data_IF_436768310889
#
_entry.id   IF_436768310889
#
_cell.length_a   1.000
_cell.length_b   1.000
_cell.length_c   1.000
_cell.angle_alpha   90.00
_cell.angle_beta   90.00
_cell.angle_gamma   90.00
#
_symmetry.space_group_name_H-M   'P 1'
#
loop_
_entity.id
_entity.type
_entity.pdbx_description
1 polymer ?
#
# COMPACT_ATOMS: atom_id res chain seq x y z
N UNK A 1 5.89 -15.48 17.58
CA UNK A 1 5.10 -15.42 16.08
C UNK A 1 6.35 -15.11 14.95
N UNK A 2 7.20 -14.41 14.60
CA UNK A 2 7.86 -14.15 13.82
C UNK A 2 8.82 -15.25 14.10
N UNK A 3 9.53 -15.65 14.99
CA UNK A 3 10.59 -16.26 15.71
C UNK A 3 10.28 -17.80 15.66
N UNK A 4 8.84 -18.01 15.79
CA UNK A 4 8.27 -19.41 15.53
C UNK A 4 7.69 -19.47 14.48
N UNK A 5 7.68 -18.73 13.87
CA UNK A 5 7.57 -19.25 11.96
C UNK A 5 8.74 -19.75 11.42
N UNK A 6 9.73 -19.15 11.85
CA UNK A 6 11.33 -19.52 11.10
C UNK A 6 11.78 -20.62 12.07
N UNK A 7 11.59 -20.77 13.04
CA UNK A 7 12.00 -22.03 13.49
C UNK A 7 11.72 -23.17 12.94
N UNK A 8 10.21 -22.98 12.26
CA UNK A 8 9.29 -24.27 12.04
C UNK A 8 9.76 -24.16 10.28
N UNK A 9 10.29 -23.89 9.86
CA UNK A 9 11.03 -23.54 8.40
C UNK A 9 10.38 -22.91 7.21
N UNK A 10 9.42 -21.91 8.00
CA UNK A 10 8.19 -21.24 7.59
C UNK A 10 9.30 -19.99 6.90
N UNK A 11 8.45 -19.14 6.10
CA UNK A 11 9.35 -17.60 5.85
C UNK A 11 8.40 -16.78 6.28
N UNK A 12 8.82 -16.00 7.97
CA UNK A 12 8.15 -15.27 8.61
C UNK A 12 7.27 -14.05 7.90
N UNK A 13 8.52 -13.65 7.30
CA UNK A 13 8.40 -12.41 6.61
C UNK A 13 7.06 -12.72 5.31
N UNK A 14 6.97 -13.18 4.52
CA UNK A 14 5.89 -13.69 3.87
C UNK A 14 4.59 -14.15 4.25
N UNK A 15 4.52 -15.02 5.10
CA UNK A 15 3.86 -15.47 5.67
C UNK A 15 3.13 -14.55 7.07
N UNK A 16 3.91 -13.45 7.40
CA UNK A 16 3.57 -12.78 8.84
C UNK A 16 3.21 -11.29 8.41
N UNK A 17 4.82 -10.75 8.32
CA UNK A 17 4.84 -9.14 8.12
C UNK A 17 4.47 -8.52 7.10
N UNK A 18 4.48 -9.47 5.82
CA UNK A 18 3.86 -8.38 4.46
C UNK A 18 2.05 -8.71 4.77
N UNK A 19 1.74 -9.53 5.29
CA UNK A 19 -0.10 -9.48 5.52
C UNK A 19 -0.67 -8.35 6.56
N UNK A 20 0.94 -8.66 7.91
CA UNK A 20 0.11 -7.42 8.59
C UNK A 20 0.89 -5.67 7.95
N UNK A 21 1.50 -5.92 7.02
CA UNK A 21 1.90 -4.40 6.45
C UNK A 21 0.50 -4.38 6.29
N UNK A 22 0.14 -5.12 4.44
CA UNK A 22 -1.13 -4.84 4.27
C UNK A 22 -2.06 -4.39 4.66
N UNK A 23 -2.35 -5.01 5.82
CA UNK A 23 -3.54 -4.79 6.90
C UNK A 23 -3.56 -3.20 7.30
N UNK A 24 -2.59 -2.76 7.78
CA UNK A 24 -2.38 -1.42 8.31
C UNK A 24 -2.04 -0.22 7.20
N UNK A 25 -1.65 -1.08 5.83
CA UNK A 25 -1.96 0.24 4.62
C UNK A 25 -3.33 0.21 4.36
N UNK A 26 -4.09 -0.81 4.61
CA UNK A 26 -5.98 -0.61 4.23
C UNK A 26 -6.27 0.22 5.76
N UNK A 27 -5.95 -0.12 6.83
CA UNK A 27 -6.59 0.89 7.48
C UNK A 27 -6.30 2.27 7.65
N UNK A 28 -5.30 2.47 7.10
CA UNK A 28 -4.62 4.16 6.83
C UNK A 28 -5.58 4.30 5.68
N UNK A 29 -5.80 3.94 4.30
CA UNK A 29 -6.53 3.85 3.29
C UNK A 29 -7.95 4.51 4.20
N UNK A 30 -8.30 3.94 5.21
CA UNK A 30 -9.92 4.08 5.88
C UNK A 30 -9.80 5.18 5.99
N UNK A 31 -8.62 5.83 6.53
CA UNK A 31 -8.50 7.46 7.04
C UNK A 31 -8.80 8.33 5.68
N UNK A 32 -8.56 8.26 4.65
CA UNK A 32 -8.29 8.96 3.59
C UNK A 32 -9.91 9.04 2.46
N UNK A 33 -10.81 7.88 2.57
CA UNK A 33 -11.97 7.86 2.05
C UNK A 33 -12.66 7.27 3.41
N UNK A 34 -14.03 8.74 3.58
CA UNK A 34 -14.74 8.50 4.73
C UNK A 34 -16.15 8.92 4.18
N UNK A 35 -16.30 9.28 3.00
CA UNK A 35 -17.29 9.52 2.68
C UNK A 35 -17.32 9.53 1.01
N UNK A 36 -18.83 9.76 0.24
CA UNK A 36 -18.99 9.66 -1.25
C UNK A 36 -18.21 10.73 -1.68
N UNK A 37 -17.99 12.10 -1.16
CA UNK A 37 -17.66 13.07 -1.67
C UNK A 37 -15.71 13.66 -1.37
N UNK A 38 -15.15 12.62 -0.58
CA UNK A 38 -13.76 12.88 -0.04
C UNK A 38 -12.84 12.21 -1.33
N UNK A 39 -12.62 13.39 -1.69
CA UNK A 39 -10.99 13.37 -2.52
C UNK A 39 -9.87 13.69 -1.89
N UNK A 40 -8.67 12.51 -2.29
CA UNK A 40 -7.21 12.63 -1.88
C UNK A 40 -6.58 11.56 -1.77
N UNK A 41 -4.92 12.08 -1.98
CA UNK A 41 -3.97 11.01 -2.43
C UNK A 41 -3.50 9.94 -1.33
N UNK A 42 -3.46 8.50 -1.76
CA UNK A 42 -2.45 8.13 -0.90
C UNK A 42 -1.00 7.76 -1.58
N UNK A 43 0.09 8.41 -0.95
CA UNK A 43 1.31 8.54 -1.04
C UNK A 43 1.96 7.27 -0.37
N UNK A 44 2.48 6.45 -1.16
CA UNK A 44 3.67 5.33 -0.91
C UNK A 44 4.92 5.51 -1.23
N UNK A 45 5.81 6.35 -0.56
CA UNK A 45 7.32 6.66 -0.41
C UNK A 45 8.05 5.18 0.01
N UNK A 46 8.07 3.98 -0.78
CA UNK A 46 8.35 2.92 -0.59
C UNK A 46 8.84 2.02 -1.74
N UNK A 47 9.88 2.50 -2.41
CA UNK A 47 10.43 1.93 -3.98
C UNK A 47 10.07 0.25 -3.75
N UNK A 48 9.74 -1.02 -3.05
CA UNK A 48 9.88 -2.00 -2.52
C UNK A 48 8.41 -2.50 -2.92
N UNK A 49 7.61 -1.50 -3.11
CA UNK A 49 6.22 -1.49 -3.23
C UNK A 49 6.42 -1.85 -5.22
N UNK A 50 7.41 -1.04 -6.16
CA UNK A 50 6.90 -0.94 -7.26
C UNK A 50 8.37 -2.35 -7.62
N UNK A 51 9.66 -2.46 -6.68
CA UNK A 51 10.52 -3.23 -7.35
C UNK A 51 10.73 -4.58 -6.65
N UNK A 52 9.71 -5.62 -5.90
CA UNK A 52 9.49 -6.14 -5.41
C UNK A 52 8.48 -6.87 -5.68
N UNK A 53 8.63 -8.25 -6.11
CA UNK A 53 7.42 -9.20 -6.08
C UNK A 53 6.13 -9.28 -5.29
N UNK A 54 6.17 -9.05 -4.20
CA UNK A 54 5.57 -8.96 -2.83
C UNK A 54 4.67 -7.49 -2.77
N UNK A 55 5.42 -6.38 -3.57
CA UNK A 55 4.64 -5.34 -3.88
C UNK A 55 3.58 -5.11 -4.36
N UNK A 56 3.16 -6.19 -5.13
CA UNK A 56 1.88 -6.23 -6.13
C UNK A 56 1.06 -6.55 -4.77
N UNK A 57 0.82 -7.51 -3.86
CA UNK A 57 -0.09 -7.62 -3.13
C UNK A 57 -0.79 -6.29 -2.39
N UNK A 58 0.38 -5.22 -1.77
CA UNK A 58 0.29 -4.18 -1.85
C UNK A 58 -0.88 -3.45 -2.72
N UNK A 59 -0.48 -3.53 -3.29
CA UNK A 59 -1.40 -2.80 -4.68
C UNK A 59 -2.94 -3.31 -5.02
N UNK A 60 -2.99 -4.57 -4.95
CA UNK A 60 -3.89 -5.11 -5.72
C UNK A 60 -4.68 -5.25 -4.40
N UNK A 61 -4.51 -5.27 -3.10
CA UNK A 61 -5.17 -5.24 -1.87
C UNK A 61 -5.78 -3.89 -1.60
N UNK A 62 -5.43 -3.28 -2.36
CA UNK A 62 -6.44 -1.23 -2.46
C UNK A 62 -7.39 -1.50 -3.85
N UNK A 63 -8.60 -0.59 -3.61
CA UNK A 63 -9.74 -0.40 -4.69
C UNK A 63 -9.00 -0.20 -6.38
N UNK A 64 -9.93 -0.32 -7.14
CA UNK A 64 -9.20 -0.46 -8.67
C UNK A 64 -8.47 1.46 -8.77
N UNK A 65 -8.29 2.26 -7.90
CA UNK A 65 -7.44 3.43 -8.40
C UNK A 65 -6.57 4.06 -9.78
N UNK A 66 -6.44 4.96 -9.64
CA UNK A 66 -5.89 5.92 -10.75
C UNK A 66 -4.06 5.51 -10.01
N UNK A 67 -3.15 5.36 -10.23
CA UNK A 67 -1.74 4.98 -9.83
C UNK A 67 -0.87 5.56 -10.98
N UNK A 68 0.16 6.57 -9.80
CA UNK A 68 1.02 7.45 -10.69
C UNK A 68 2.16 7.32 -10.35
N UNK A 69 3.17 7.17 -10.77
CA UNK A 69 4.72 8.14 -10.20
C UNK A 69 5.32 9.52 -10.64
N UNK A 70 4.67 10.02 -11.27
CA UNK A 70 4.38 11.57 -11.79
C UNK A 70 4.25 12.06 -11.02
N UNK A 71 4.74 13.30 -11.04
CA UNK A 71 4.29 14.42 -9.57
C UNK A 71 3.78 15.52 -10.22
N UNK A 72 3.26 15.44 -11.98
CA UNK A 72 3.17 16.62 -12.73
C UNK A 72 1.52 15.89 -12.48
N UNK A 73 1.35 14.75 -12.42
CA UNK A 73 -0.47 14.08 -12.55
C UNK A 73 -0.58 14.76 -11.04
N UNK A 74 -0.27 15.09 -10.04
CA UNK A 74 -0.45 14.88 -8.11
C UNK A 74 -0.71 16.39 -8.32
N UNK A 75 0.14 17.37 -8.70
CA UNK A 75 -0.23 18.90 -9.05
C UNK A 75 -1.43 19.08 -10.28
N UNK A 76 -1.63 18.19 -11.15
CA UNK A 76 -3.24 18.52 -11.56
C UNK A 76 -4.43 17.84 -10.78
N UNK A 77 -3.81 16.84 -9.93
CA UNK A 77 -4.79 16.65 -9.19
C UNK A 77 -5.91 17.59 -7.66
N UNK A 78 -4.79 18.31 -7.36
CA UNK A 78 -4.72 19.52 -7.04
C UNK A 78 -5.12 20.77 -7.26
N UNK A 79 -5.36 20.83 -9.26
CA UNK A 79 -5.57 21.67 -9.73
C UNK A 79 -4.68 23.13 -9.64
N UNK A 80 -3.40 23.14 -9.38
CA UNK A 80 -2.01 23.81 -9.49
C UNK A 80 -1.86 23.01 -11.08
N UNK A 81 -1.58 24.18 -11.98
CA UNK A 81 -1.35 24.42 -13.58
C UNK A 81 0.53 24.41 -13.43
#
# INVERSE_FOLDING_TARGET
>A
RVKSIDAEGGNAFFQYQVPAAVISLKQGFGRLIRSLHDRGLLVLLDNRILKKAYGRVFVESLPAYRRTTELSRVAQFFGAQ
#
